data_IF_563513276703
#
_entry.id   IF_563513276703
#
_cell.length_a   1.000
_cell.length_b   1.000
_cell.length_c   1.000
_cell.angle_alpha   90.00
_cell.angle_beta   90.00
_cell.angle_gamma   90.00
#
_symmetry.space_group_name_H-M   'P 1'
#
loop_
_entity.id
_entity.type
_entity.pdbx_description
1 polymer ?
#
# COMPACT_ATOMS: atom_id res chain seq x y z
N UNK A 1 -3.54 9.11 11.01
CA UNK A 1 -3.90 10.11 9.87
C UNK A 1 -5.62 9.54 10.47
N UNK A 2 -6.32 10.62 10.67
CA UNK A 2 -7.70 10.81 11.56
C UNK A 2 -8.69 10.42 10.69
N UNK A 3 -9.20 9.15 11.11
CA UNK A 3 -10.40 8.94 10.01
C UNK A 3 -11.63 8.47 10.90
N UNK A 4 -13.15 8.75 9.92
CA UNK A 4 -14.58 8.48 10.31
C UNK A 4 -14.59 7.16 9.65
N UNK A 5 -14.87 6.18 10.61
CA UNK A 5 -16.11 5.03 10.22
C UNK A 5 -17.29 4.69 10.88
N UNK A 6 -17.78 4.22 9.91
CA UNK A 6 -19.56 3.80 10.26
C UNK A 6 -19.77 2.35 9.89
N UNK A 7 -20.09 1.81 10.61
CA UNK A 7 -20.69 0.18 10.35
C UNK A 7 -21.98 0.12 9.28
N UNK A 8 -22.40 -1.33 8.71
CA UNK A 8 -23.33 -0.76 7.82
C UNK A 8 -24.33 -0.93 8.56
N UNK A 9 -24.50 -1.55 9.77
CA UNK A 9 -26.17 -2.00 9.81
C UNK A 9 -26.88 -0.60 10.76
N UNK A 10 -26.01 0.38 11.16
CA UNK A 10 -26.27 1.47 11.53
C UNK A 10 -26.20 2.58 11.52
N UNK A 11 -26.69 2.86 10.18
CA UNK A 11 -27.13 4.15 9.27
C UNK A 11 -27.36 5.09 10.50
N UNK A 12 -27.40 5.07 11.53
CA UNK A 12 -27.83 6.40 12.18
C UNK A 12 -27.09 6.48 13.39
N UNK A 13 -26.10 5.18 13.18
CA UNK A 13 -24.72 5.78 14.66
C UNK A 13 -24.33 6.60 13.74
N UNK A 14 -23.31 7.45 15.35
CA UNK A 14 -22.73 8.18 14.77
C UNK A 14 -21.34 7.61 13.92
N UNK A 15 -20.72 7.86 13.34
CA UNK A 15 -19.18 7.78 13.06
C UNK A 15 -18.24 7.79 14.22
N UNK A 16 -17.06 7.44 14.19
CA UNK A 16 -16.17 7.21 15.29
C UNK A 16 -14.98 7.33 14.88
N UNK A 17 -14.14 7.91 15.63
CA UNK A 17 -12.97 8.56 14.67
C UNK A 17 -11.63 7.65 15.22
N UNK A 18 -10.81 7.09 14.16
CA UNK A 18 -9.86 6.52 14.50
C UNK A 18 -8.36 6.94 13.96
N UNK A 19 -7.36 7.24 14.71
CA UNK A 19 -5.98 7.85 13.76
C UNK A 19 -5.26 6.37 13.50
N UNK A 20 -5.39 5.83 11.90
CA UNK A 20 -4.58 5.14 11.31
C UNK A 20 -3.07 5.35 10.78
N UNK A 21 -2.33 4.72 10.97
CA UNK A 21 -2.28 3.22 11.17
C UNK A 21 -2.02 2.25 12.48
N UNK A 22 -2.39 1.60 13.26
CA UNK A 22 -2.31 1.18 14.14
C UNK A 22 -1.43 -0.06 13.91
N UNK A 23 -0.74 -0.33 15.17
CA UNK A 23 -0.64 -1.97 15.63
C UNK A 23 -1.26 -3.23 15.42
N UNK A 24 -1.08 -4.37 15.28
CA UNK A 24 -1.68 -5.72 15.37
C UNK A 24 -2.54 -5.85 16.79
N UNK A 25 -1.72 -5.51 17.95
CA UNK A 25 -2.26 -5.38 18.98
C UNK A 25 -3.35 -4.43 19.64
N UNK A 26 -3.22 -3.46 18.68
CA UNK A 26 -3.92 -2.34 18.81
C UNK A 26 -5.24 -2.32 17.80
N UNK A 27 -5.64 -2.85 16.96
CA UNK A 27 -6.83 -2.49 15.84
C UNK A 27 -7.56 -3.32 16.74
N UNK A 28 -7.76 -4.41 17.26
CA UNK A 28 -8.48 -4.75 17.97
C UNK A 28 -9.39 -4.23 18.82
N UNK A 29 -8.92 -2.71 19.43
CA UNK A 29 -9.78 -2.09 20.08
C UNK A 29 -10.55 -1.29 18.70
N UNK A 30 -10.26 -0.84 17.82
CA UNK A 30 -11.19 -0.40 16.52
C UNK A 30 -12.44 -1.24 15.97
N UNK A 31 -12.36 -2.67 16.10
CA UNK A 31 -13.09 -3.37 15.97
C UNK A 31 -14.00 -3.85 17.10
N UNK A 32 -13.67 -3.71 18.42
CA UNK A 32 -14.45 -3.37 19.58
C UNK A 32 -15.49 -2.17 19.45
N UNK A 33 -14.62 -0.90 19.47
CA UNK A 33 -15.64 0.47 19.48
C UNK A 33 -16.52 -0.06 18.44
N UNK A 34 -16.12 -0.24 17.08
CA UNK A 34 -16.83 -0.07 16.07
C UNK A 34 -18.12 -1.39 16.72
N UNK A 35 -18.47 -2.62 17.17
CA UNK A 35 -18.68 -3.77 17.31
C UNK A 35 -18.87 -4.52 16.38
N UNK A 36 -17.43 -4.81 15.90
CA UNK A 36 -17.39 -5.26 14.28
C UNK A 36 -16.70 -6.61 15.22
N UNK A 37 -16.65 -8.13 14.07
CA UNK A 37 -15.96 -9.17 14.12
C UNK A 37 -15.05 -8.84 13.07
N UNK A 38 -13.44 -9.41 13.23
CA UNK A 38 -12.61 -9.48 12.06
C UNK A 38 -12.95 -10.26 10.80
N UNK A 39 -12.71 -9.43 9.89
CA UNK A 39 -13.73 -10.05 8.49
C UNK A 39 -13.02 -9.59 7.60
N UNK A 40 -12.94 -11.01 6.55
CA UNK A 40 -11.91 -10.39 5.23
C UNK A 40 -12.60 -9.41 4.08
N UNK A 41 -14.19 -9.87 4.48
CA UNK A 41 -15.20 -8.91 3.19
C UNK A 41 -15.27 -7.29 4.15
N UNK A 42 -15.55 -6.43 3.44
CA UNK A 42 -15.59 -4.86 3.87
C UNK A 42 -17.26 -5.41 4.78
N UNK A 43 -16.70 -4.40 6.23
CA UNK A 43 -17.82 -4.38 7.08
C UNK A 43 -18.14 -3.17 7.80
N UNK A 44 -17.15 -2.52 7.24
CA UNK A 44 -17.79 -0.60 7.41
C UNK A 44 -17.48 0.28 6.42
N UNK A 45 -17.72 1.80 6.12
CA UNK A 45 -17.45 2.68 5.04
C UNK A 45 -16.53 3.74 5.65
N UNK A 46 -15.98 4.27 5.25
CA UNK A 46 -15.13 5.80 5.31
C UNK A 46 -16.07 6.38 5.15
N UNK A 47 -16.56 7.20 5.70
CA UNK A 47 -16.97 8.44 6.04
C UNK A 47 -16.70 10.09 5.34
N UNK A 48 -14.90 10.18 6.08
CA UNK A 48 -14.71 10.88 5.50
C UNK A 48 -13.35 10.81 6.49
N UNK A 49 -12.04 11.34 5.75
CA UNK A 49 -10.53 11.42 6.15
C UNK A 49 -9.98 12.96 6.92
N UNK A 50 -10.61 12.95 7.88
CA UNK A 50 -9.72 14.62 8.98
C UNK A 50 -8.36 14.97 8.58
N UNK A 51 -8.26 16.13 8.16
CA UNK A 51 -7.25 17.08 7.60
C UNK A 51 -6.11 16.50 6.54
N UNK A 52 -6.79 15.75 5.55
CA UNK A 52 -6.06 15.16 4.63
C UNK A 52 -7.27 15.54 3.11
N UNK A 53 -6.96 16.28 2.41
CA UNK A 53 -8.10 16.51 1.60
C UNK A 53 -8.31 15.43 0.17
N UNK A 54 -6.56 15.57 -0.30
CA UNK A 54 -6.00 14.83 -1.39
C UNK A 54 -6.60 13.02 -1.05
N UNK A 55 -6.63 12.61 0.42
CA UNK A 55 -6.73 11.42 0.80
C UNK A 55 -8.04 10.71 0.89
N UNK A 56 -8.84 12.11 1.16
CA UNK A 56 -10.71 12.06 1.62
C UNK A 56 -10.64 11.64 0.01
N UNK A 57 -10.50 12.64 -0.97
CA UNK A 57 -11.21 12.54 -2.28
C UNK A 57 -11.09 11.19 -2.82
N UNK A 58 -10.27 10.49 -2.38
CA UNK A 58 -9.70 9.15 -2.70
C UNK A 58 -10.31 7.86 -2.19
N UNK A 59 -10.95 8.71 -0.90
CA UNK A 59 -11.16 7.42 0.30
C UNK A 59 -12.96 7.69 0.57
N UNK A 60 -13.20 8.51 0.62
CA UNK A 60 -14.37 8.58 1.24
C UNK A 60 -15.48 8.28 0.44
N UNK A 61 -16.49 7.65 1.36
CA UNK A 61 -17.54 6.70 0.55
C UNK A 61 -17.12 5.53 0.19
N UNK A 62 -15.79 5.07 0.15
CA UNK A 62 -15.32 3.56 0.06
C UNK A 62 -15.82 2.76 1.32
N UNK A 63 -16.31 1.73 0.77
CA UNK A 63 -16.30 0.32 1.71
C UNK A 63 -14.86 -0.29 2.23
N UNK A 64 -15.12 -0.58 3.31
CA UNK A 64 -13.34 -1.62 3.79
C UNK A 64 -13.76 -2.07 4.45
N UNK A 65 -12.47 -3.22 5.26
CA UNK A 65 -12.20 -3.92 6.26
C UNK A 65 -11.16 -3.22 7.19
N UNK A 66 -11.34 -3.31 8.00
CA UNK A 66 -10.10 -2.49 9.01
C UNK A 66 -8.72 -3.18 8.78
N UNK A 67 -8.66 -4.33 8.63
CA UNK A 67 -7.27 -4.71 8.35
C UNK A 67 -6.69 -4.04 6.91
N UNK A 68 -7.47 -3.69 5.78
CA UNK A 68 -7.09 -3.49 4.51
C UNK A 68 -6.97 -2.13 4.70
N UNK A 69 -7.84 -1.46 5.44
CA UNK A 69 -7.30 -0.12 5.41
C UNK A 69 -6.08 0.69 6.59
N UNK A 70 -5.56 -0.31 7.48
CA UNK A 70 -4.51 -0.34 8.48
C UNK A 70 -3.70 -0.70 7.41
N UNK A 71 -3.69 -1.51 6.34
CA UNK A 71 -2.40 -2.29 5.68
C UNK A 71 -1.92 -0.89 4.54
N UNK A 72 -3.24 0.05 4.24
CA UNK A 72 -2.88 0.81 3.06
C UNK A 72 -2.59 2.13 3.38
N UNK A 73 -2.92 2.44 4.81
CA UNK A 73 -2.11 3.46 5.54
C UNK A 73 -0.86 2.80 6.10
N UNK A 74 -0.43 2.13 6.35
CA UNK A 74 0.52 1.39 6.68
C UNK A 74 2.19 1.55 5.47
N UNK A 75 1.21 1.14 4.48
CA UNK A 75 2.34 1.67 2.95
C UNK A 75 2.28 3.29 3.11
N UNK A 76 1.28 3.91 3.13
CA UNK A 76 1.27 5.52 2.66
C UNK A 76 2.31 6.19 4.16
N UNK A 77 2.39 5.45 4.96
CA UNK A 77 3.34 6.18 5.85
C UNK A 77 5.17 6.07 5.18
N UNK A 78 5.43 4.64 4.86
CA UNK A 78 6.24 4.81 3.58
C UNK A 78 6.70 5.91 2.92
N UNK A 79 5.32 6.40 2.12
CA UNK A 79 5.87 7.26 0.85
C UNK A 79 6.62 8.45 1.59
N UNK A 80 7.48 8.67 0.48
CA UNK A 80 7.83 9.98 0.48
C UNK A 80 7.37 11.02 -0.41
N UNK A 81 7.24 12.23 -0.23
CA UNK A 81 6.81 13.34 -1.08
C UNK A 81 6.09 12.93 -2.71
N UNK A 82 7.05 12.62 -3.60
CA UNK A 82 6.96 12.40 -4.86
C UNK A 82 6.09 11.42 -4.97
N UNK A 83 6.13 9.98 -4.32
CA UNK A 83 5.88 9.07 -4.25
C UNK A 83 4.28 9.26 -4.02
N UNK A 84 4.01 9.75 -2.63
CA UNK A 84 2.37 10.22 -2.45
C UNK A 84 1.44 10.73 -3.33
N UNK A 85 2.43 11.87 -4.01
CA UNK A 85 1.82 12.74 -5.56
C UNK A 85 1.74 11.44 -6.73
N UNK A 86 2.52 10.83 -7.20
CA UNK A 86 2.29 9.85 -7.92
C UNK A 86 1.08 8.85 -7.60
N UNK A 87 0.97 8.43 -6.32
CA UNK A 87 0.01 7.54 -5.79
C UNK A 87 -1.61 8.38 -6.14
N UNK A 88 -1.67 9.71 -5.86
CA UNK A 88 -2.68 10.43 -5.26
C UNK A 88 -3.06 10.86 -7.24
N UNK A 89 -2.12 11.40 -7.98
CA UNK A 89 -2.28 11.22 -9.15
C UNK A 89 -2.72 10.41 -10.16
N UNK A 90 -2.44 9.04 -9.84
CA UNK A 90 -2.79 7.62 -10.03
C UNK A 90 -4.38 7.09 -10.15
N UNK A 91 -4.57 7.76 -8.53
CA UNK A 91 -5.97 7.18 -7.85
C UNK A 91 -6.88 8.15 -8.37
N UNK A 92 -7.04 9.41 -8.98
CA UNK A 92 -7.26 10.52 -9.63
C UNK A 92 -7.81 9.56 -11.06
N UNK A 93 -6.45 9.34 -11.47
CA UNK A 93 -7.20 9.07 -13.23
C UNK A 93 -7.63 7.78 -13.32
N UNK A 94 -7.35 6.49 -12.59
CA UNK A 94 -7.63 5.44 -12.98
C UNK A 94 -8.98 4.84 -11.67
N UNK A 95 -9.31 6.05 -10.83
CA UNK A 95 -10.97 5.98 -9.89
C UNK A 95 -10.49 4.49 -9.33
N UNK A 96 -9.85 3.78 -8.44
CA UNK A 96 -10.53 2.78 -8.11
C UNK A 96 -11.42 2.74 -6.97
N UNK A 97 -12.17 1.50 -7.12
CA UNK A 97 -13.45 1.30 -6.41
C UNK A 97 -13.56 0.67 -4.88
N UNK A 98 -12.24 -0.12 -5.03
CA UNK A 98 -12.03 -0.57 -3.05
C UNK A 98 -10.51 -0.37 -3.00
N UNK A 99 -10.81 -0.73 -1.64
CA UNK A 99 -9.37 -0.57 -0.60
C UNK A 99 -8.31 -1.87 -1.09
N UNK A 100 -9.22 -2.25 -1.84
CA UNK A 100 -7.77 -3.29 -2.20
C UNK A 100 -7.10 -3.45 -4.00
N UNK A 101 -7.78 -2.93 -4.43
CA UNK A 101 -7.09 -1.67 -5.57
C UNK A 101 -6.19 -0.59 -5.53
N UNK A 102 -6.87 0.06 -4.37
CA UNK A 102 -5.73 1.08 -3.80
C UNK A 102 -4.45 0.61 -2.98
N UNK A 103 -4.55 -0.81 -2.79
CA UNK A 103 -3.65 -1.50 -1.73
C UNK A 103 -2.47 -1.65 -3.08
N UNK A 104 -3.34 -2.51 -4.09
CA UNK A 104 -2.53 -2.83 -5.20
C UNK A 104 -1.81 -1.46 -6.22
N UNK A 105 -2.74 -0.36 -6.41
CA UNK A 105 -2.06 0.56 -6.43
C UNK A 105 -0.77 1.50 -6.12
N UNK A 106 -0.80 1.11 -4.29
CA UNK A 106 0.22 1.48 -3.82
C UNK A 106 1.65 0.70 -4.33
N UNK A 107 1.70 -0.46 -4.96
CA UNK A 107 2.68 -1.32 -5.30
C UNK A 107 3.17 -0.89 -6.49
N UNK A 108 1.96 -0.50 -7.35
CA UNK A 108 2.36 -0.11 -9.06
C UNK A 108 2.29 1.42 -9.46
N UNK A 109 3.36 2.25 -8.53
CA UNK A 109 3.35 3.68 -8.47
C UNK A 109 4.41 3.97 -9.44
N UNK A 110 5.48 2.83 -10.06
CA UNK A 110 6.29 2.51 -10.95
C UNK A 110 5.82 2.85 -12.18
N UNK A 111 4.60 2.11 -12.67
CA UNK A 111 3.64 2.39 -13.64
C UNK A 111 3.31 3.51 -14.28
N UNK A 112 3.82 4.78 -13.20
CA UNK A 112 3.65 5.87 -13.25
C UNK A 112 4.07 7.07 -13.56
N UNK A 113 4.68 8.35 -14.21
CA UNK A 113 5.33 9.02 -14.10
C UNK A 113 4.77 10.61 -13.72
N UNK A 114 4.99 11.52 -12.80
CA UNK A 114 4.40 12.46 -12.48
C UNK A 114 5.37 13.58 -12.55
N UNK A 115 4.99 15.23 -13.60
CA UNK A 115 5.34 15.83 -13.82
C UNK A 115 4.81 17.01 -13.55
N UNK A 116 5.21 17.97 -12.09
CA UNK A 116 4.50 19.21 -11.80
C UNK A 116 5.15 20.25 -12.08
N UNK A 117 6.18 20.66 -12.36
CA UNK A 117 7.24 21.18 -12.73
C UNK A 117 8.07 21.11 -13.88
N UNK A 118 7.97 21.99 -15.12
CA UNK A 118 8.64 22.17 -15.85
C UNK A 118 9.54 22.99 -16.30
N UNK A 119 9.86 23.91 -15.51
CA UNK A 119 11.31 24.65 -15.15
C UNK A 119 12.40 24.00 -15.72
N UNK A 120 12.77 23.07 -15.28
CA UNK A 120 14.16 22.41 -15.99
C UNK A 120 13.85 21.12 -16.57
N UNK A 121 13.96 21.10 -17.52
CA UNK A 121 13.36 19.83 -18.70
C UNK A 121 15.12 18.71 -18.40
N UNK A 122 15.71 18.81 -18.31
CA UNK A 122 16.86 18.05 -17.80
C UNK A 122 16.85 16.90 -16.80
N UNK A 123 16.74 18.05 -15.57
CA UNK A 123 15.85 16.83 -14.33
C UNK A 123 14.49 15.70 -14.75
N UNK A 124 13.77 16.76 -15.16
CA UNK A 124 12.21 16.11 -15.51
C UNK A 124 12.51 15.10 -16.58
N UNK A 125 13.88 15.43 -17.29
CA UNK A 125 13.58 13.69 -18.32
C UNK A 125 14.46 12.67 -17.64
N UNK A 126 15.71 12.91 -16.28
CA UNK A 126 16.14 12.13 -15.43
C UNK A 126 15.19 11.40 -14.18
N UNK A 127 14.57 12.31 -14.23
CA UNK A 127 12.95 11.80 -13.39
C UNK A 127 12.02 10.84 -13.93
N UNK A 128 11.97 11.21 -14.69
CA UNK A 128 10.76 10.46 -16.19
C UNK A 128 11.41 9.14 -16.09
N UNK A 129 12.44 8.79 -16.60
CA UNK A 129 13.83 7.91 -16.74
C UNK A 129 13.69 6.87 -15.86
N UNK A 130 14.16 7.77 -14.39
CA UNK A 130 14.49 6.71 -13.33
C UNK A 130 12.80 6.09 -12.63
N UNK A 131 11.91 6.82 -12.94
CA UNK A 131 10.62 6.18 -12.68
C UNK A 131 10.29 4.95 -13.42
N UNK A 132 10.42 5.24 -14.72
CA UNK A 132 10.00 3.69 -15.43
C UNK A 132 11.07 2.91 -15.54
N UNK A 133 12.37 2.99 -15.04
CA UNK A 133 13.57 2.39 -15.06
C UNK A 133 13.76 1.48 -13.66
N UNK A 134 13.31 1.98 -12.53
CA UNK A 134 13.18 1.94 -11.32
C UNK A 134 14.71 2.02 -10.97
N UNK A 135 15.89 1.89 -11.20
CA UNK A 135 17.25 1.82 -11.24
C UNK A 135 17.94 1.61 -11.95
N UNK A 136 18.98 2.76 -12.20
CA UNK A 136 19.67 2.52 -13.19
C UNK A 136 21.02 3.10 -12.80
N UNK A 137 22.49 2.83 -13.47
CA UNK A 137 23.31 3.34 -13.21
C UNK A 137 23.86 4.72 -13.33
N UNK A 138 24.57 5.18 -11.79
CA UNK A 138 24.88 6.82 -11.94
C UNK A 138 25.64 7.45 -13.36
N UNK A 139 26.09 6.83 -14.01
CA UNK A 139 26.91 6.90 -15.21
C UNK A 139 26.11 7.04 -16.51
N UNK A 140 24.93 6.13 -16.20
CA UNK A 140 23.90 5.78 -17.49
C UNK A 140 23.07 7.43 -17.41
N UNK A 141 22.29 7.57 -15.89
CA UNK A 141 21.39 8.83 -15.68
C UNK A 141 22.19 10.22 -16.25
N UNK A 142 23.90 10.03 -15.70
CA UNK A 142 24.56 11.86 -16.06
C UNK A 142 24.44 11.57 -17.67
N UNK A 143 25.01 10.49 -18.54
CA UNK A 143 25.20 10.78 -20.00
C UNK A 143 23.61 10.76 -20.31
N UNK A 144 22.57 10.33 -19.99
CA UNK A 144 21.41 10.86 -20.27
C UNK A 144 21.01 12.13 -20.48
N UNK A 145 20.32 12.21 -22.11
CA UNK A 145 20.03 14.04 -21.98
C UNK A 145 18.98 13.57 -21.70
N UNK A 146 18.01 14.12 -20.61
CA UNK A 146 17.58 14.52 -20.11
C UNK A 146 16.06 15.94 -20.58
N UNK A 147 16.62 16.41 -21.16
CA UNK A 147 15.59 17.43 -21.86
C UNK A 147 14.86 16.87 -23.00
N UNK A 148 15.93 16.09 -24.26
CA UNK A 148 15.46 15.38 -24.90
C UNK A 148 14.82 14.35 -25.28
N UNK A 149 15.29 13.52 -23.79
CA UNK A 149 14.30 12.32 -23.48
C UNK A 149 12.91 13.06 -22.43
N UNK A 150 12.84 13.91 -21.70
CA UNK A 150 11.44 14.74 -21.59
C UNK A 150 10.71 14.79 -22.86
N UNK A 151 11.16 15.70 -23.43
CA UNK A 151 10.34 16.07 -24.51
C UNK A 151 10.13 14.84 -25.52
N UNK A 152 10.26 14.03 -25.59
CA UNK A 152 9.71 12.63 -26.06
C UNK A 152 8.71 12.01 -25.38
N UNK A 153 8.82 11.87 -24.41
CA UNK A 153 7.84 11.04 -23.56
C UNK A 153 6.41 12.50 -23.58
N UNK A 154 6.97 14.02 -23.39
CA UNK A 154 5.89 14.52 -23.51
C UNK A 154 5.00 14.49 -24.57
N UNK A 155 5.07 13.98 -25.76
CA UNK A 155 4.79 14.72 -27.42
C UNK A 155 4.51 13.22 -28.06
N UNK A 156 4.91 12.23 -27.22
CA UNK A 156 4.55 10.54 -27.64
C UNK A 156 3.87 9.80 -27.10
N UNK A 157 4.09 9.96 -25.65
CA UNK A 157 3.46 9.31 -24.71
C UNK A 157 1.19 9.47 -25.33
N UNK A 158 0.83 8.43 -26.03
CA UNK A 158 -0.54 8.51 -25.60
C UNK A 158 -1.38 8.42 -24.56
N UNK A 159 -0.69 8.37 -23.44
CA UNK A 159 -1.42 7.95 -22.19
C UNK A 159 -0.89 9.09 -21.19
N UNK A 160 -1.29 10.15 -21.36
CA UNK A 160 -0.87 11.15 -20.27
C UNK A 160 -2.29 12.18 -20.52
N UNK A 161 -2.42 12.62 -18.73
CA UNK A 161 -3.61 12.34 -18.11
C UNK A 161 -3.22 14.33 -17.26
N UNK A 162 -4.21 15.10 -17.19
CA UNK A 162 -3.54 16.66 -16.58
C UNK A 162 -5.08 16.01 -15.63
N UNK A 163 -4.08 15.86 -14.24
CA UNK A 163 -4.54 16.25 -12.71
C UNK A 163 -4.19 17.28 -11.84
N UNK A 164 -4.62 17.45 -10.90
CA UNK A 164 -4.67 18.52 -9.78
C UNK A 164 -3.02 18.38 -9.41
N UNK A 165 -2.55 17.21 -9.44
CA UNK A 165 -1.10 17.04 -9.25
C UNK A 165 -0.32 17.20 -9.98
N UNK A 166 -0.35 17.70 -11.30
CA UNK A 166 0.67 18.09 -12.48
C UNK A 166 0.12 16.88 -13.86
N UNK A 167 0.94 16.98 -14.63
CA UNK A 167 0.19 15.69 -15.73
C UNK A 167 1.14 14.55 -15.32
N UNK A 168 0.34 13.59 -15.18
CA UNK A 168 0.65 12.24 -15.15
C UNK A 168 0.63 11.38 -16.98
N UNK A 169 1.88 10.55 -16.43
CA UNK A 169 2.18 9.63 -17.64
C UNK A 169 2.22 8.32 -17.18
N UNK A 170 1.45 7.31 -18.39
CA UNK A 170 1.89 5.95 -17.70
C UNK A 170 2.74 5.77 -18.60
N UNK A 171 4.00 4.94 -17.72
CA UNK A 171 4.97 4.07 -18.25
C UNK A 171 4.60 3.16 -18.67
N UNK A 172 5.49 2.35 -19.35
CA UNK A 172 5.69 1.07 -20.24
C UNK A 172 5.87 -0.33 -19.69
N UNK A 173 5.50 -0.09 -17.95
CA UNK A 173 5.59 -0.96 -16.80
C UNK A 173 4.00 -1.96 -16.72
N UNK A 174 3.88 -2.92 -16.60
CA UNK A 174 2.75 -3.56 -16.42
C UNK A 174 2.21 -3.40 -15.30
N UNK A 175 1.04 -2.97 -14.82
CA UNK A 175 1.03 -3.05 -13.20
C UNK A 175 0.43 -4.50 -12.80
N UNK A 176 0.72 -5.10 -11.83
CA UNK A 176 0.83 -6.19 -11.06
C UNK A 176 -0.51 -6.47 -10.33
N UNK A 177 -0.54 -7.32 -10.06
CA UNK A 177 -2.09 -7.58 -9.47
C UNK A 177 -1.03 -8.27 -7.33
N UNK A 178 -0.80 -7.68 -6.98
CA UNK A 178 0.05 -8.11 -5.68
C UNK A 178 -0.90 -8.38 -4.71
N UNK A 179 -2.05 -7.90 -4.24
CA UNK A 179 -2.75 -8.50 -3.70
C UNK A 179 -4.21 -8.47 -3.87
N UNK A 180 -4.39 -9.71 -3.32
CA UNK A 180 -5.84 -10.57 -4.13
C UNK A 180 -7.09 -10.41 -3.23
N UNK A 181 -7.22 -9.55 -2.56
CA UNK A 181 -8.71 -9.13 -1.79
C UNK A 181 -8.63 -10.14 -0.37
N UNK A 182 -7.57 -10.93 0.18
CA UNK A 182 -7.33 -11.48 1.03
C UNK A 182 -6.31 -12.06 1.87
N UNK A 183 -5.07 -12.25 1.22
CA UNK A 183 -4.06 -12.79 1.95
C UNK A 183 -2.83 -11.10 1.38
N UNK A 184 -1.90 -10.86 2.58
CA UNK A 184 -1.63 -9.65 2.35
C UNK A 184 -0.06 -10.09 2.04
N UNK A 185 0.51 -8.90 1.15
CA UNK A 185 2.18 -9.20 0.63
C UNK A 185 3.00 -9.10 2.00
N UNK A 186 3.87 -9.46 1.77
CA UNK A 186 4.97 -8.88 3.18
C UNK A 186 4.93 -7.10 3.01
N UNK A 187 5.39 -6.95 4.44
CA UNK A 187 5.00 -5.20 4.30
C UNK A 187 5.76 -5.33 6.00
N UNK A 188 7.06 -4.66 5.54
CA UNK A 188 7.78 -4.19 7.42
C UNK A 188 7.55 -3.21 7.85
N UNK A 189 6.38 -2.30 8.29
CA UNK A 189 6.33 -1.56 8.61
C UNK A 189 6.68 -0.83 9.97
N UNK A 190 7.32 -1.63 10.85
CA UNK A 190 8.50 -1.47 11.72
C UNK A 190 9.57 -2.34 11.80
N UNK A 191 10.53 -2.27 12.76
CA UNK A 191 11.66 -3.37 12.55
C UNK A 191 11.17 -4.66 13.35
N UNK A 192 11.29 -5.53 13.01
CA UNK A 192 11.03 -7.16 13.59
C UNK A 192 11.84 -8.08 13.76
N UNK A 193 12.42 -9.05 14.58
CA UNK A 193 13.24 -9.82 14.62
C UNK A 193 13.46 -10.81 13.68
N UNK A 194 12.23 -11.26 13.22
CA UNK A 194 12.09 -12.32 12.23
C UNK A 194 10.69 -12.01 11.64
N UNK A 195 10.69 -12.27 10.06
CA UNK A 195 9.34 -12.68 9.91
C UNK A 195 9.17 -13.97 9.07
N UNK A 196 8.15 -14.68 9.60
CA UNK A 196 7.86 -15.72 9.67
C UNK A 196 6.22 -16.07 8.51
N UNK A 197 7.05 -16.70 7.02
CA UNK A 197 5.75 -17.21 6.15
C UNK A 197 5.06 -18.69 6.56
N UNK A 198 3.91 -18.28 6.40
CA UNK A 198 2.84 -19.26 6.90
C UNK A 198 2.26 -19.74 5.43
N UNK A 199 2.69 -20.64 4.95
CA UNK A 199 1.96 -21.71 3.77
C UNK A 199 0.52 -22.75 4.37
N UNK A 200 -0.65 -22.41 3.24
CA UNK A 200 -1.45 -23.51 3.96
C UNK A 200 -2.60 -23.03 2.11
N UNK A 201 -2.93 -23.85 1.77
CA UNK A 201 -3.66 -24.11 0.67
C UNK A 201 -3.11 -23.45 -0.70
N UNK A 202 -2.18 -23.16 -1.04
CA UNK A 202 -1.55 -22.72 -1.58
C UNK A 202 -0.82 -21.01 -1.75
N UNK A 203 -1.76 -21.13 -0.53
CA UNK A 203 -1.83 -19.32 -0.14
C UNK A 203 -0.66 -18.89 0.81
N UNK A 204 0.12 -17.90 0.88
CA UNK A 204 1.44 -17.22 2.14
C UNK A 204 0.63 -16.02 2.90
N UNK A 205 0.75 -16.31 3.88
CA UNK A 205 0.65 -15.22 4.65
C UNK A 205 2.00 -15.24 5.61
N UNK A 206 1.86 -13.74 6.31
CA UNK A 206 3.26 -13.67 7.21
C UNK A 206 2.65 -12.33 8.55
N UNK A 207 3.80 -13.28 8.99
CA UNK A 207 3.27 -12.64 10.85
C UNK A 207 5.13 -12.25 11.07
N UNK A 208 5.46 -11.10 11.71
CA UNK A 208 6.24 -10.50 12.53
C UNK A 208 6.46 -10.79 13.82
N UNK A 209 7.42 -11.39 14.06
CA UNK A 209 8.13 -11.11 15.26
C UNK A 209 8.89 -9.93 15.65
N UNK A 210 8.46 -9.20 17.39
CA UNK A 210 7.42 -10.36 18.17
C UNK A 210 5.90 -10.03 17.79
N UNK A 211 4.98 -11.46 17.72
CA UNK A 211 3.75 -11.12 17.36
C UNK A 211 3.00 -11.11 18.40
N UNK A 212 1.74 -10.52 18.29
CA UNK A 212 0.57 -10.89 19.20
C UNK A 212 -0.33 -12.53 18.65
N UNK A 213 -0.76 -12.85 19.37
CA UNK A 213 -1.84 -14.33 19.03
C UNK A 213 -2.93 -13.72 18.42
N UNK A 214 -3.52 -12.35 18.52
CA UNK A 214 -4.33 -11.62 17.22
C UNK A 214 -4.24 -11.41 16.23
N UNK A 215 -2.60 -11.44 15.47
CA UNK A 215 -1.70 -11.59 14.62
C UNK A 215 -1.70 -12.69 13.99
N UNK A 216 -1.80 -13.55 14.65
CA UNK A 216 -1.47 -14.74 13.85
C UNK A 216 -2.89 -15.93 13.73
N UNK A 217 -4.09 -15.41 14.59
CA UNK A 217 -5.43 -15.49 14.42
C UNK A 217 -6.04 -15.17 12.81
N UNK A 218 -5.31 -13.81 12.67
CA UNK A 218 -6.15 -13.26 11.12
C UNK A 218 -5.30 -13.73 10.05
N UNK A 219 -4.21 -14.07 10.54
CA UNK A 219 -3.29 -15.21 9.44
C UNK A 219 -3.95 -16.23 8.96
N UNK A 220 -4.22 -17.09 10.31
CA UNK A 220 -4.97 -18.12 9.74
C UNK A 220 -6.19 -18.31 9.03
N UNK A 221 -7.56 -17.10 9.95
CA UNK A 221 -8.09 -17.29 8.80
C UNK A 221 -7.95 -16.36 7.78
N UNK A 222 -7.14 -15.73 7.42
CA UNK A 222 -6.64 -15.58 5.73
C UNK A 222 -6.21 -16.39 4.98
N UNK A 223 -5.65 -17.00 5.81
CA UNK A 223 -5.37 -18.92 5.28
C UNK A 223 -6.43 -19.81 4.96
N UNK A 224 -7.45 -19.35 5.97
CA UNK A 224 -9.23 -20.45 5.77
C UNK A 224 -8.66 -21.60 6.55
N UNK A 225 -7.62 -22.18 7.41
CA UNK A 225 -7.00 -22.89 8.16
C UNK A 225 -6.97 -23.01 9.63
N UNK A 226 -7.69 -23.70 10.83
CA UNK A 226 -8.24 -23.02 11.79
C UNK A 226 -6.97 -23.22 12.90
N UNK A 227 -5.82 -23.91 12.56
CA UNK A 227 -4.55 -24.20 13.38
C UNK A 227 -3.38 -23.82 12.72
N UNK A 228 -2.09 -23.41 13.50
CA UNK A 228 -1.21 -23.08 13.27
C UNK A 228 -0.15 -24.64 12.50
N UNK A 229 -0.47 -25.52 13.04
CA UNK A 229 -0.30 -26.50 12.85
C UNK A 229 -0.37 -27.49 11.32
N UNK A 230 -1.19 -27.24 10.90
CA UNK A 230 -1.93 -27.51 9.71
C UNK A 230 -0.67 -26.41 8.26
N UNK A 231 -0.47 -25.33 9.08
CA UNK A 231 0.55 -24.73 7.90
C UNK A 231 2.04 -25.25 8.31
N UNK A 232 2.61 -25.08 6.69
CA UNK A 232 3.94 -25.12 6.14
C UNK A 232 4.60 -23.74 7.23
N UNK A 233 5.14 -23.87 7.67
CA UNK A 233 6.22 -22.71 8.35
C UNK A 233 7.84 -22.55 8.01
N UNK A 234 7.84 -21.11 7.72
CA UNK A 234 9.25 -20.85 6.87
C UNK A 234 10.02 -19.15 7.48
N UNK A 235 11.19 -19.48 7.78
CA UNK A 235 11.38 -18.20 8.11
C UNK A 235 11.97 -17.21 6.94
N UNK A 236 11.26 -16.44 6.87
CA UNK A 236 11.35 -15.42 4.87
C UNK A 236 12.45 -14.47 5.29
N UNK A 237 12.96 -13.80 6.41
CA UNK A 237 13.65 -12.94 6.58
C UNK A 237 14.08 -12.69 8.33
N UNK A 238 15.35 -12.31 8.88
CA UNK A 238 15.72 -12.47 10.14
C UNK A 238 16.89 -11.62 10.57
N UNK A 239 16.46 -10.63 11.81
CA UNK A 239 17.46 -9.62 12.19
C UNK A 239 18.17 -10.61 12.67
N UNK A 240 18.27 -11.96 13.38
CA UNK A 240 19.48 -12.65 14.39
C UNK A 240 20.65 -12.38 13.40
N UNK A 241 21.55 -12.29 14.80
CA UNK A 241 23.06 -12.11 14.80
C UNK A 241 23.82 -13.75 14.60
N UNK A 242 24.83 -13.76 13.91
CA UNK A 242 25.69 -14.57 12.75
C UNK A 242 25.68 -15.66 14.25
N UNK A 243 26.07 -15.58 15.50
CA UNK A 243 25.76 -16.48 16.60
C UNK A 243 24.82 -17.17 16.47
N UNK A 244 23.52 -16.45 16.66
CA UNK A 244 22.17 -17.73 16.47
C UNK A 244 22.27 -17.95 14.72
N UNK A 245 22.13 -17.52 14.04
CA UNK A 245 22.40 -18.13 12.60
C UNK A 245 23.19 -19.75 12.77
N UNK A 246 24.25 -19.53 13.14
CA UNK A 246 25.43 -20.42 13.53
C UNK A 246 24.88 -22.29 14.30
N UNK A 247 23.44 -21.61 14.76
CA UNK A 247 22.49 -22.76 15.29
C UNK A 247 21.77 -23.21 15.16
N UNK A 248 20.97 -22.75 13.70
CA UNK A 248 20.10 -23.02 13.06
C UNK A 248 19.83 -24.28 11.84
#
# INVERSE_FOLDING_TARGET
>A
MLIRLKRFDRKEDESIMFNFPYEESEISNVYNQLELKTSIAPNCYIEEVVYDPDINEVLKGKECNIDELNFLFKRMDSFDTKERKIFFASAFTENPETIAELINQSFNTHCYSLVSDFNNLETVGKDLYLSEKQAVATRELEDLDGGSFAMEVIKKNPNSRITPYGVLYKNSNEPEQIYNGKQFPPYHWKETVATIQLTAKGANEFIYLPCSDVEIEKALMRLETPYLHDCEVTIDSHNFSDRISSVA
#
